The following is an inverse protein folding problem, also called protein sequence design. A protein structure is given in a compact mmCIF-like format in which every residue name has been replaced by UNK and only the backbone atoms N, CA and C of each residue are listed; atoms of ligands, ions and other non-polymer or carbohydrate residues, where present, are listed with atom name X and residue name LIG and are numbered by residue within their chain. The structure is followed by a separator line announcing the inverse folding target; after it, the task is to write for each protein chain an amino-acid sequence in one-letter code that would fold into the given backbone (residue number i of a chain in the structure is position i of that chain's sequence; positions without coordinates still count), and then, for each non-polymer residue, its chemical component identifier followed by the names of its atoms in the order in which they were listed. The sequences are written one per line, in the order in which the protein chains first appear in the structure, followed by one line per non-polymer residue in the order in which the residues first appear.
data_IF_669510389981
#
_entry.id   IF_669510389981
#
_cell.length_a   1.000
_cell.length_b   1.000
_cell.length_c   1.000
_cell.angle_alpha   90.00
_cell.angle_beta   90.00
_cell.angle_gamma   90.00
#
_symmetry.space_group_name_H-M   'P 1'
#
loop_
_entity.id
_entity.type
_entity.pdbx_description
1 polymer ?
#
# COMPACT_ATOMS: atom_id res chain seq x y z
N UNK A 1 -0.93 10.38 -33.81
CA UNK A 1 -0.88 9.24 -33.11
C UNK A 1 0.11 8.93 -32.96
N UNK A 2 0.36 8.00 -31.73
CA UNK A 2 1.69 7.47 -31.22
C UNK A 2 1.71 6.87 -31.87
N UNK A 3 3.06 6.02 -32.59
CA UNK A 3 3.52 5.15 -33.48
C UNK A 3 3.82 3.99 -32.67
N UNK A 4 2.88 3.17 -32.48
CA UNK A 4 2.65 1.54 -32.28
C UNK A 4 3.61 0.31 -32.09
N UNK A 5 4.51 1.24 -33.37
CA UNK A 5 5.70 0.01 -33.67
C UNK A 5 6.84 0.81 -32.83
N UNK A 6 6.69 1.71 -31.74
CA UNK A 6 7.46 2.37 -30.92
C UNK A 6 7.82 1.28 -29.55
N UNK A 7 9.02 0.33 -29.61
CA UNK A 7 9.52 -0.15 -28.80
C UNK A 7 10.27 0.59 -27.79
N UNK A 8 10.35 1.72 -27.64
CA UNK A 8 11.08 2.62 -26.64
C UNK A 8 10.52 4.02 -26.51
N UNK A 9 10.77 4.54 -25.04
CA UNK A 9 10.50 5.37 -24.71
C UNK A 9 11.29 6.89 -24.66
N UNK A 10 11.04 7.77 -24.86
CA UNK A 10 11.64 8.88 -25.19
C UNK A 10 12.42 9.70 -23.52
N UNK A 11 13.19 10.42 -23.93
CA UNK A 11 13.86 11.10 -22.56
C UNK A 11 12.76 11.69 -21.27
N UNK A 12 11.90 12.58 -22.02
CA UNK A 12 10.74 13.03 -21.18
C UNK A 12 9.85 12.07 -20.80
N UNK A 13 9.28 11.16 -21.50
CA UNK A 13 8.69 9.76 -21.05
C UNK A 13 9.64 9.34 -19.63
N UNK A 14 10.86 9.05 -20.02
CA UNK A 14 11.52 8.28 -18.88
C UNK A 14 11.39 9.39 -17.44
N UNK A 15 11.56 10.65 -17.95
CA UNK A 15 11.65 11.34 -16.64
C UNK A 15 10.54 11.98 -16.26
N UNK A 16 9.36 11.28 -16.76
CA UNK A 16 7.83 11.15 -16.18
C UNK A 16 7.45 10.17 -15.46
N UNK A 17 8.32 9.38 -15.72
CA UNK A 17 8.16 7.65 -15.08
C UNK A 17 8.77 8.08 -14.19
N UNK A 18 10.13 8.49 -14.24
CA UNK A 18 11.11 8.55 -12.28
C UNK A 18 10.08 9.29 -11.63
N UNK A 19 9.80 10.10 -12.05
CA UNK A 19 8.79 11.03 -11.07
C UNK A 19 8.00 10.66 -10.10
N UNK A 20 7.53 9.58 -10.78
CA UNK A 20 6.41 8.57 -10.06
C UNK A 20 6.60 7.50 -8.94
N UNK A 21 8.03 6.88 -9.44
CA UNK A 21 8.78 5.70 -8.70
C UNK A 21 9.52 7.05 -7.93
N UNK A 22 10.03 7.76 -7.55
CA UNK A 22 10.47 9.28 -6.98
C UNK A 22 9.55 9.69 -5.80
N UNK A 23 8.41 9.81 -6.37
CA UNK A 23 7.64 10.45 -5.29
C UNK A 23 7.61 12.37 -5.20
N UNK A 24 6.78 12.80 -4.66
CA UNK A 24 7.33 13.85 -4.29
C UNK A 24 9.01 14.38 -3.39
N UNK A 25 9.63 15.52 -3.45
CA UNK A 25 10.82 15.72 -2.75
C UNK A 25 10.64 17.21 -2.41
N UNK A 26 11.44 17.74 -1.78
CA UNK A 26 11.69 18.96 -1.57
C UNK A 26 12.67 19.41 -2.43
N UNK A 27 13.14 20.04 -3.40
CA UNK A 27 13.97 20.72 -3.94
C UNK A 27 15.21 21.17 -3.27
N UNK A 28 14.94 21.81 -2.55
CA UNK A 28 16.17 22.51 -1.74
C UNK A 28 16.93 21.11 -0.72
N UNK A 29 16.15 20.92 0.08
CA UNK A 29 16.68 19.63 1.30
C UNK A 29 16.95 18.16 0.50
N UNK A 30 16.52 17.99 -0.72
CA UNK A 30 16.17 16.57 -0.91
C UNK A 30 15.37 15.47 -0.58
N UNK A 31 15.01 16.23 0.47
CA UNK A 31 13.77 15.38 1.73
C UNK A 31 12.57 14.50 0.40
N UNK A 32 12.27 13.56 0.58
CA UNK A 32 10.53 12.87 0.58
C UNK A 32 9.66 13.61 1.21
N UNK A 33 8.91 13.86 0.98
CA UNK A 33 7.34 14.77 1.16
C UNK A 33 6.68 13.45 1.59
N UNK A 34 6.23 12.15 1.09
CA UNK A 34 5.20 11.22 1.07
C UNK A 34 5.83 10.10 1.88
N UNK A 35 5.58 8.99 2.59
CA UNK A 35 5.80 7.93 2.98
C UNK A 35 6.51 7.13 2.02
N UNK A 36 5.52 6.91 0.90
CA UNK A 36 5.61 5.76 -0.23
C UNK A 36 5.25 6.75 -1.69
N UNK A 37 6.06 5.90 -2.95
CA UNK A 37 6.04 6.06 -3.72
C UNK A 37 5.05 4.77 -4.76
N UNK A 38 4.74 5.10 -5.86
CA UNK A 38 4.31 4.03 -6.62
C UNK A 38 5.40 3.33 -6.88
N UNK A 39 4.85 1.92 -6.93
CA UNK A 39 5.68 0.61 -6.89
C UNK A 39 5.91 -0.37 -8.09
N UNK A 40 7.04 -0.42 -8.61
CA UNK A 40 7.39 -1.52 -9.70
C UNK A 40 6.31 -2.49 -9.84
N UNK A 41 5.55 -2.57 -10.93
CA UNK A 41 4.73 -4.00 -11.36
C UNK A 41 3.38 -3.50 -11.33
N UNK A 42 2.94 -2.18 -10.54
CA UNK A 42 1.24 -1.22 -10.43
C UNK A 42 1.32 -0.66 -11.94
N UNK A 43 2.17 -0.65 -12.77
CA UNK A 43 2.10 0.09 -14.32
C UNK A 43 1.19 -0.28 -15.04
N UNK A 44 -0.07 -1.12 -15.14
CA UNK A 44 -1.10 -1.61 -15.86
C UNK A 44 -2.31 -0.90 -15.09
N UNK A 45 -2.12 -0.24 -14.03
CA UNK A 45 -3.39 0.00 -12.96
C UNK A 45 -2.95 1.61 -13.31
N UNK A 46 -2.29 2.54 -13.55
CA UNK A 46 -1.92 3.84 -13.38
C UNK A 46 -3.31 4.64 -14.05
N UNK A 47 -3.36 3.88 -15.03
CA UNK A 47 -4.36 4.53 -16.03
C UNK A 47 -5.51 4.74 -15.78
N UNK A 48 -6.04 6.20 -15.57
CA UNK A 48 -7.33 6.34 -14.74
C UNK A 48 -7.21 6.92 -13.71
N UNK A 49 -5.97 6.88 -12.72
CA UNK A 49 -6.08 7.04 -11.68
C UNK A 49 -5.13 7.99 -11.06
N UNK A 50 -3.85 8.30 -11.96
CA UNK A 50 -2.92 9.31 -11.41
C UNK A 50 -2.48 9.62 -13.34
N UNK A 51 -2.38 8.27 -14.25
CA UNK A 51 -2.04 8.68 -15.74
C UNK A 51 -3.22 8.61 -16.36
N UNK A 52 -3.76 9.96 -17.16
CA UNK A 52 -5.12 9.91 -17.98
C UNK A 52 -4.66 9.19 -19.13
N UNK A 53 -5.57 8.55 -19.37
CA UNK A 53 -6.53 8.23 -20.81
C UNK A 53 -6.62 8.68 -22.06
N UNK A 54 -6.44 9.84 -21.64
CA UNK A 54 -6.57 10.53 -22.75
C UNK A 54 -6.08 12.40 -22.21
N UNK A 55 -5.53 13.21 -23.39
CA UNK A 55 -4.91 14.21 -23.42
C UNK A 55 -5.36 15.48 -22.36
N UNK A 56 -6.96 15.05 -22.23
CA UNK A 56 -7.73 16.17 -21.59
C UNK A 56 -8.62 15.41 -20.61
N UNK A 57 -8.49 14.33 -20.31
CA UNK A 57 -9.50 13.20 -19.30
C UNK A 57 -8.97 13.46 -17.73
N UNK A 58 -10.02 13.64 -16.71
CA UNK A 58 -9.42 14.00 -15.42
C UNK A 58 -8.80 12.60 -14.71
N UNK A 59 -8.30 12.74 -14.04
CA UNK A 59 -7.71 11.51 -13.10
C UNK A 59 -8.40 11.87 -11.99
N UNK A 60 -8.81 10.27 -10.83
CA UNK A 60 -8.76 10.16 -10.38
C UNK A 60 -8.52 10.78 -8.75
N UNK A 61 -7.15 10.54 -8.81
CA UNK A 61 -6.29 10.82 -7.66
C UNK A 61 -6.36 12.60 -7.69
N UNK A 62 -6.47 13.30 -8.88
CA UNK A 62 -6.76 15.13 -8.55
C UNK A 62 -7.90 15.81 -8.37
N UNK A 63 -9.00 14.78 -9.00
CA UNK A 63 -10.33 14.84 -7.97
C UNK A 63 -9.91 14.77 -6.49
N UNK A 64 -9.41 13.73 -5.83
CA UNK A 64 -9.36 12.89 -4.23
C UNK A 64 -8.80 14.08 -3.70
N UNK A 65 -7.55 14.13 -4.26
CA UNK A 65 -6.44 15.22 -3.77
C UNK A 65 -7.04 16.63 -3.60
N UNK A 66 -7.31 17.36 -5.06
CA UNK A 66 -8.06 18.69 -4.83
C UNK A 66 -9.20 18.93 -3.72
N UNK A 67 -10.06 17.99 -3.34
CA UNK A 67 -11.30 18.26 -2.52
C UNK A 67 -10.58 18.13 -0.83
N UNK A 68 -9.56 17.43 -1.26
CA UNK A 68 -8.50 17.42 0.71
C UNK A 68 -8.30 18.49 0.96
N UNK A 69 -7.14 18.86 -0.41
CA UNK A 69 -6.49 20.17 -0.28
C UNK A 69 -7.62 21.15 0.32
N UNK A 70 -8.56 21.39 -0.68
CA UNK A 70 -9.53 23.01 0.07
C UNK A 70 -10.53 22.69 0.92
N UNK A 71 -10.98 21.46 1.57
CA UNK A 71 -11.76 21.58 2.57
C UNK A 71 -11.47 21.07 3.55
N UNK A 72 -10.26 19.79 3.69
CA UNK A 72 -9.86 18.69 4.57
C UNK A 72 -8.63 18.95 5.38
N UNK A 73 -7.35 19.51 4.79
CA UNK A 73 -6.29 19.31 4.77
C UNK A 73 -5.93 20.25 5.89
N UNK A 74 -6.08 21.47 5.41
CA UNK A 74 -5.51 23.07 5.86
C UNK A 74 -5.98 23.82 6.52
N UNK A 75 -5.61 24.44 7.53
CA UNK A 75 -6.63 25.33 8.44
C UNK A 75 -5.49 26.69 8.56
N UNK A 76 -6.21 27.89 7.98
CA UNK A 76 -7.27 27.53 7.96
C UNK A 76 -7.41 27.41 5.50
N UNK A 77 -8.75 26.82 5.37
CA UNK A 77 -9.01 26.09 4.43
C UNK A 77 -8.44 27.11 3.04
N UNK A 78 -7.77 27.27 1.93
CA UNK A 78 -7.58 27.62 0.61
C UNK A 78 -8.55 28.27 0.58
N UNK A 79 -8.67 29.35 -0.65
CA UNK A 79 -9.30 29.97 -1.21
C UNK A 79 -9.77 28.70 -2.55
N UNK A 80 -11.41 29.15 -2.60
CA UNK A 80 -11.99 28.06 -3.85
C UNK A 80 -11.32 27.89 -5.13
N UNK A 81 -9.98 29.36 -5.18
CA UNK A 81 -9.70 29.38 -6.65
C UNK A 81 -8.17 28.14 -6.48
N UNK A 82 -8.24 27.57 -5.45
CA UNK A 82 -6.92 26.59 -5.15
C UNK A 82 -6.90 25.55 -6.16
N UNK A 83 -5.36 25.17 -6.37
CA UNK A 83 -5.36 24.14 -7.63
C UNK A 83 -4.35 23.40 -7.64
N UNK A 84 -4.29 22.10 -7.78
CA UNK A 84 -3.00 21.67 -8.12
C UNK A 84 -1.95 22.29 -8.34
N UNK A 85 -1.74 23.56 -9.24
CA UNK A 85 -0.59 24.23 -9.85
C UNK A 85 -0.26 24.74 -8.53
N UNK A 86 -1.44 25.43 -7.10
CA UNK A 86 -0.57 26.21 -6.25
C UNK A 86 -0.12 25.40 -5.13
N UNK A 87 -0.16 24.26 -5.21
CA UNK A 87 0.53 22.66 -4.19
C UNK A 87 1.99 23.60 -4.34
N UNK A 88 2.71 23.22 -3.49
CA UNK A 88 3.87 23.39 -3.18
C UNK A 88 4.50 22.36 -2.47
N UNK A 89 5.39 21.28 -3.49
CA UNK A 89 6.31 20.41 -2.93
C UNK A 89 7.90 20.82 -1.93
N UNK A 90 7.38 21.42 -0.60
CA UNK A 90 8.45 21.64 0.03
C UNK A 90 8.11 21.03 1.57
N UNK A 91 8.96 20.91 2.56
CA UNK A 91 8.61 20.29 4.00
C UNK A 91 7.65 21.59 5.00
N UNK A 92 8.03 22.79 4.58
CA UNK A 92 6.64 23.64 4.57
C UNK A 92 5.52 23.22 4.62
N UNK A 93 4.97 22.76 3.19
CA UNK A 93 3.54 22.15 3.21
C UNK A 93 3.59 20.80 4.06
N UNK A 94 3.84 20.23 4.17
CA UNK A 94 4.29 18.78 5.15
C UNK A 94 3.74 19.57 6.84
N UNK A 95 4.31 20.38 7.03
CA UNK A 95 3.75 20.81 8.03
C UNK A 95 2.93 21.67 8.60
N UNK A 96 2.29 21.94 7.50
CA UNK A 96 0.98 22.24 7.32
C UNK A 96 -0.15 21.31 7.61
N UNK A 97 -0.02 20.15 7.21
CA UNK A 97 -0.79 19.23 7.38
C UNK A 97 -0.41 18.91 9.12
N UNK A 98 0.07 18.93 10.19
CA UNK A 98 0.54 18.41 11.23
C UNK A 98 -0.86 19.01 12.63
N UNK A 99 -1.30 20.18 12.55
CA UNK A 99 -2.22 20.65 13.29
C UNK A 99 -3.96 19.50 13.12
N UNK A 100 -3.96 19.26 11.68
CA UNK A 100 -4.97 18.06 11.70
C UNK A 100 -4.57 16.13 11.81
N UNK A 101 -3.32 16.26 11.42
CA UNK A 101 -2.78 14.73 12.06
C UNK A 101 -3.52 14.49 13.09
N UNK A 102 -3.83 14.74 14.35
CA UNK A 102 -4.38 13.73 15.19
C UNK A 102 -5.83 13.78 14.94
N UNK A 103 -6.20 14.58 14.01
CA UNK A 103 -7.87 13.91 13.64
C UNK A 103 -7.86 13.28 12.65
N UNK A 104 -7.17 13.56 11.82
CA UNK A 104 -7.54 12.75 10.05
C UNK A 104 -6.90 11.34 10.10
N UNK A 105 -5.87 11.40 11.16
CA UNK A 105 -4.35 10.23 10.45
C UNK A 105 -4.78 8.93 11.57
N UNK A 106 -4.87 7.75 11.23
CA UNK A 106 -4.67 6.34 11.76
C UNK A 106 -3.43 5.82 12.08
N UNK A 107 -2.64 6.46 12.13
CA UNK A 107 -1.13 6.12 12.37
C UNK A 107 -0.45 5.94 13.76
N UNK A 108 -1.02 6.25 14.60
CA UNK A 108 -0.45 6.12 15.97
C UNK A 108 -0.15 4.67 16.09
N UNK A 109 1.23 4.29 16.72
CA UNK A 109 1.76 3.07 16.57
C UNK A 109 1.61 2.42 18.11
N UNK A 110 0.71 3.42 18.86
CA UNK A 110 0.75 2.77 20.98
C UNK A 110 -0.42 1.84 20.91
N UNK A 111 -0.52 0.69 20.16
CA UNK A 111 -1.61 -0.64 20.29
C UNK A 111 -1.60 -1.01 21.78
N UNK A 112 -1.06 -0.57 22.90
CA UNK A 112 -0.50 -0.96 23.83
C UNK A 112 -2.23 -1.71 24.88
N UNK A 113 -3.19 -1.13 24.86
CA UNK A 113 -4.72 -1.35 25.19
C UNK A 113 -5.00 -2.35 24.18
N UNK A 114 -4.90 -1.71 22.88
CA UNK A 114 -5.58 -3.20 21.66
C UNK A 114 -4.61 -4.39 22.39
N UNK A 115 -3.17 -4.41 22.44
CA UNK A 115 -2.83 -5.88 22.58
C UNK A 115 -3.10 -5.92 24.14
N UNK A 116 -3.62 -5.83 25.46
CA UNK A 116 -3.81 -6.08 26.49
C UNK A 116 -4.92 -6.53 26.66
N UNK A 117 -5.97 -5.74 25.63
CA UNK A 117 -7.42 -6.31 25.23
C UNK A 117 -7.12 -8.27 24.85
N UNK A 118 -6.08 -8.10 24.37
CA UNK A 118 -5.84 -9.58 23.90
C UNK A 118 -6.42 -9.55 21.82
N UNK A 119 -6.51 -7.89 21.36
CA UNK A 119 -6.70 -7.55 20.02
C UNK A 119 -5.81 -8.39 19.11
N UNK A 120 -6.38 -8.79 17.83
CA UNK A 120 -5.41 -9.23 16.95
C UNK A 120 -5.50 -8.53 15.65
N UNK A 121 -4.40 -8.35 14.83
CA UNK A 121 -4.81 -6.92 13.54
C UNK A 121 -4.10 -7.86 12.47
N UNK A 122 -4.57 -8.11 11.57
CA UNK A 122 -3.86 -8.61 10.03
C UNK A 122 -3.73 -7.22 9.09
N UNK A 123 -2.75 -6.60 9.03
CA UNK A 123 -2.53 -5.64 7.86
C UNK A 123 -2.35 -6.31 6.88
N UNK A 124 -2.83 -5.73 5.49
CA UNK A 124 -2.37 -6.19 4.39
C UNK A 124 -2.17 -5.21 3.31
N UNK A 125 -1.72 -5.23 2.25
CA UNK A 125 -1.90 -4.20 1.11
C UNK A 125 -1.34 -5.23 -0.58
N UNK A 126 -1.64 -4.84 -1.44
CA UNK A 126 -1.26 -4.82 -2.87
C UNK A 126 -0.54 -4.23 -3.36
N UNK A 127 0.80 -5.12 -3.64
CA UNK A 127 2.01 -4.67 -4.07
C UNK A 127 1.82 -3.73 -5.21
N UNK A 128 1.11 -4.08 -6.04
CA UNK A 128 0.63 -3.23 -7.06
C UNK A 128 -0.54 -2.30 -6.99
N UNK A 129 -0.90 -2.24 -5.80
CA UNK A 129 -1.68 -0.58 -5.34
C UNK A 129 -1.33 0.32 -6.17
N UNK A 130 -2.51 0.99 -7.24
CA UNK A 130 -1.96 2.16 -7.77
C UNK A 130 -2.67 3.30 -6.98
N UNK A 131 -3.66 3.42 -6.26
CA UNK A 131 -4.53 3.99 -5.29
C UNK A 131 -3.56 4.39 -3.82
N UNK A 132 -3.23 3.75 -3.10
CA UNK A 132 -2.42 4.11 -1.95
C UNK A 132 -0.92 2.93 -1.70
N UNK A 133 -0.02 3.95 -1.69
CA UNK A 133 1.13 3.11 -1.60
C UNK A 133 1.81 1.91 -0.65
N UNK A 134 1.50 0.56 -0.67
CA UNK A 134 2.13 -0.35 0.12
C UNK A 134 3.01 -0.23 1.08
N UNK A 135 3.81 0.88 0.62
CA UNK A 135 4.83 1.40 1.95
C UNK A 135 4.40 2.45 2.90
N UNK A 136 3.27 2.95 2.73
CA UNK A 136 2.36 2.85 3.87
C UNK A 136 1.98 2.64 4.98
N UNK A 137 1.42 1.20 4.92
CA UNK A 137 1.54 -0.20 5.81
C UNK A 137 2.48 -0.46 6.06
N UNK A 138 3.57 -0.27 5.44
CA UNK A 138 5.04 -0.78 5.53
C UNK A 138 5.59 -0.15 6.80
N UNK A 139 5.47 0.61 6.46
CA UNK A 139 5.89 2.43 7.41
C UNK A 139 4.91 2.41 9.06
N UNK A 140 4.08 1.89 9.04
CA UNK A 140 3.19 1.79 9.86
C UNK A 140 3.28 0.32 10.99
N UNK A 141 3.61 -0.54 10.22
CA UNK A 141 3.84 -1.85 10.98
C UNK A 141 5.23 -1.25 11.38
N UNK A 142 6.50 -0.80 10.79
CA UNK A 142 7.36 -0.60 11.30
C UNK A 142 7.48 0.53 12.69
N UNK A 143 6.56 1.20 12.74
CA UNK A 143 6.07 2.38 13.33
C UNK A 143 5.94 1.28 14.70
N UNK A 144 4.92 0.05 14.53
CA UNK A 144 4.82 -0.55 16.12
C UNK A 144 5.66 -1.34 15.85
N UNK A 145 6.60 -1.81 14.85
CA UNK A 145 7.83 -2.20 15.77
C UNK A 145 8.65 -1.25 16.58
N UNK A 146 8.86 -0.67 16.16
CA UNK A 146 9.30 0.21 16.67
C UNK A 146 9.27 0.53 18.27
N UNK A 147 7.81 1.09 18.59
CA UNK A 147 7.04 1.57 19.64
C UNK A 147 6.67 0.52 20.60
N UNK A 148 6.25 -1.12 20.08
CA UNK A 148 5.83 -2.06 20.89
C UNK A 148 6.33 -3.00 21.06
N UNK A 149 8.30 -2.49 21.18
CA UNK A 149 8.92 -3.58 21.77
C UNK A 149 9.80 -4.36 21.02
N UNK A 150 9.68 -4.14 19.20
CA UNK A 150 10.15 -5.11 18.32
C UNK A 150 9.25 -5.77 18.00
N UNK A 151 10.17 -7.09 16.80
CA UNK A 151 9.32 -7.58 15.68
C UNK A 151 8.56 -8.84 16.74
N UNK A 152 9.13 -9.30 17.09
CA UNK A 152 8.80 -10.87 17.97
C UNK A 152 7.31 -10.28 19.28
N UNK A 153 7.48 -9.00 19.68
CA UNK A 153 6.44 -8.26 20.43
C UNK A 153 5.37 -8.19 19.96
N UNK A 154 5.52 -7.40 18.78
CA UNK A 154 4.20 -7.42 17.63
C UNK A 154 3.55 -8.48 16.98
N UNK A 155 4.30 -9.40 16.45
CA UNK A 155 3.97 -10.31 15.85
C UNK A 155 3.05 -11.76 16.90
N UNK A 156 3.20 -10.98 17.78
CA UNK A 156 1.93 -11.94 19.14
C UNK A 156 0.64 -11.06 18.83
N UNK A 157 0.33 -9.84 17.88
CA UNK A 157 -0.47 -9.64 17.91
C UNK A 157 -0.68 -9.33 16.45
N UNK A 158 -0.39 -8.84 15.61
CA UNK A 158 -0.24 -8.36 14.90
C UNK A 158 0.74 -8.84 13.41
N UNK A 159 0.05 -8.75 12.35
CA UNK A 159 0.47 -9.51 10.80
C UNK A 159 0.33 -8.77 9.93
N UNK A 160 1.46 -8.60 9.02
CA UNK A 160 1.44 -7.76 7.93
C UNK A 160 1.64 -8.80 6.55
N UNK A 161 0.92 -9.02 5.79
CA UNK A 161 0.97 -9.69 4.71
C UNK A 161 0.98 -8.69 3.14
N UNK A 162 1.88 -9.13 2.26
CA UNK A 162 1.59 -7.96 1.09
C UNK A 162 1.98 -8.94 -0.15
N UNK A 163 0.66 -8.65 -1.23
CA UNK A 163 0.22 -9.51 -2.28
C UNK A 163 0.41 -9.05 -3.61
N UNK A 164 2.36 -9.70 -4.12
CA UNK A 164 2.31 -9.39 -4.91
C UNK A 164 1.24 -9.36 -6.27
N UNK A 165 1.67 -8.53 -7.12
CA UNK A 165 0.60 -8.26 -8.33
C UNK A 165 -0.75 -7.97 -8.38
N UNK A 166 -1.58 -8.24 -6.77
CA UNK A 166 -2.76 -7.68 -6.35
C UNK A 166 -2.58 -6.21 -6.48
N UNK A 167 -3.95 -5.33 -7.57
CA UNK A 167 -4.05 -3.85 -7.26
C UNK A 167 -4.83 -3.17 -6.19
N UNK A 168 -5.54 -1.99 -6.42
CA UNK A 168 -5.94 -1.51 -5.13
C UNK A 168 -7.39 -2.70 -4.52
N UNK A 169 -7.37 -2.72 -3.66
CA UNK A 169 -8.06 -4.05 -2.47
C UNK A 169 -8.23 -5.26 -3.20
N UNK A 170 -7.68 -5.39 -4.43
CA UNK A 170 -8.38 -6.60 -5.06
C UNK A 170 -7.64 -6.26 -6.39
N UNK A 171 -8.31 -7.58 -7.65
CA UNK A 171 -7.44 -7.38 -8.76
C UNK A 171 -6.09 -7.76 -9.11
N UNK A 172 -5.75 -7.36 -10.23
CA UNK A 172 -4.66 -7.07 -11.02
C UNK A 172 -3.79 -8.37 -11.62
N UNK A 173 -2.60 -8.29 -11.96
CA UNK A 173 -2.31 -9.53 -12.72
C UNK A 173 -1.53 -10.72 -11.20
N UNK A 174 -1.89 -9.99 -10.33
CA UNK A 174 -1.68 -11.53 -8.74
C UNK A 174 -2.67 -12.09 -8.32
N UNK A 175 -2.48 -12.74 -7.51
CA UNK A 175 -3.65 -13.62 -7.19
C UNK A 175 -4.49 -13.14 -6.08
N UNK A 176 -5.58 -12.64 -6.41
CA UNK A 176 -6.43 -12.25 -5.44
C UNK A 176 -7.29 -12.36 -4.86
N UNK A 177 -8.00 -14.05 -4.75
CA UNK A 177 -8.51 -14.41 -3.98
C UNK A 177 -7.81 -15.41 -2.76
N UNK A 178 -8.55 -14.60 -1.44
CA UNK A 178 -7.80 -15.35 -0.73
C UNK A 178 -8.51 -14.40 0.56
N UNK A 179 -8.76 -15.21 1.48
CA UNK A 179 -9.91 -15.43 3.06
C UNK A 179 -8.95 -15.09 4.17
N UNK A 180 -8.78 -13.79 4.75
CA UNK A 180 -8.17 -13.32 5.57
C UNK A 180 -9.49 -13.57 7.27
N UNK A 181 -10.47 -13.68 6.98
CA UNK A 181 -11.51 -13.37 7.81
C UNK A 181 -11.28 -14.85 8.66
N UNK A 182 -11.50 -16.03 7.82
CA UNK A 182 -11.45 -17.20 8.84
C UNK A 182 -9.73 -17.22 9.46
N UNK A 183 -8.75 -16.98 9.06
CA UNK A 183 -7.90 -16.45 9.38
C UNK A 183 -7.95 -16.12 10.79
N UNK A 184 -8.45 -14.72 10.93
CA UNK A 184 -8.12 -13.51 11.92
C UNK A 184 -9.21 -14.66 13.11
N UNK A 185 -10.59 -15.23 12.28
CA UNK A 185 -11.46 -16.22 13.88
C UNK A 185 -9.89 -17.11 14.20
N UNK A 186 -9.89 -17.79 14.11
CA UNK A 186 -9.02 -18.74 14.21
C UNK A 186 -7.39 -18.22 15.45
N UNK A 187 -7.11 -17.21 14.71
CA UNK A 187 -6.27 -16.41 15.26
C UNK A 187 -6.99 -15.97 16.71
N UNK A 188 -8.03 -15.52 17.00
CA UNK A 188 -8.66 -14.59 17.83
C UNK A 188 -9.06 -15.72 18.72
N UNK A 189 -9.73 -16.91 18.13
CA UNK A 189 -11.04 -18.12 18.66
C UNK A 189 -9.73 -19.09 19.76
N UNK A 190 -8.59 -19.33 19.00
CA UNK A 190 -8.14 -20.64 19.20
C UNK A 190 -7.04 -20.45 19.34
N UNK A 191 -6.37 -18.54 19.28
CA UNK A 191 -4.43 -18.37 19.28
C UNK A 191 -3.68 -19.16 17.99
N UNK A 192 -4.16 -19.62 16.75
CA UNK A 192 -3.62 -19.55 16.23
C UNK A 192 -3.10 -18.96 14.86
N UNK A 193 -2.46 -18.58 15.14
CA UNK A 193 -1.70 -17.27 14.13
C UNK A 193 -1.42 -17.63 12.65
N UNK A 194 -1.50 -17.16 12.10
CA UNK A 194 -1.97 -17.37 10.43
C UNK A 194 -0.01 -17.41 10.04
N UNK A 195 0.15 -18.51 9.81
CA UNK A 195 1.70 -18.43 9.44
C UNK A 195 1.65 -18.55 7.23
N UNK A 196 0.48 -18.60 6.97
CA UNK A 196 0.35 -18.27 5.48
C UNK A 196 -1.09 -17.92 5.46
N UNK A 197 -0.93 -17.35 4.40
CA UNK A 197 -2.43 -17.03 3.47
C UNK A 197 -2.34 -17.73 2.23
N UNK A 198 -3.33 -18.30 1.68
CA UNK A 198 -3.32 -18.84 0.80
C UNK A 198 -4.45 -17.59 -0.21
N UNK A 199 -2.97 -17.75 -1.39
CA UNK A 199 -4.02 -17.01 -2.79
C UNK A 199 -4.66 -17.76 -3.82
N UNK A 200 -5.38 -17.39 -4.39
CA UNK A 200 -5.51 -18.05 -6.29
C UNK A 200 -6.09 -16.84 -6.66
N UNK A 201 -5.83 -17.54 -8.12
CA UNK A 201 -6.41 -16.86 -9.29
C UNK A 201 -7.99 -17.32 -9.10
N UNK A 202 -9.13 -17.02 -9.20
CA UNK A 202 -10.25 -17.30 -9.38
C UNK A 202 -10.82 -16.84 -10.90
N UNK A 203 -11.02 -17.67 -11.74
CA UNK A 203 -11.75 -16.84 -12.84
C UNK A 203 -12.81 -16.44 -12.28
N UNK A 204 -12.49 -15.39 -13.49
CA UNK A 204 -14.15 -14.68 -13.69
C UNK A 204 -14.85 -15.79 -14.20
N UNK A 205 -15.99 -16.25 -13.41
CA UNK A 205 -17.33 -17.25 -14.49
C UNK A 205 -18.11 -16.17 -14.38
N UNK A 206 -18.79 -16.01 -16.00
CA UNK A 206 -20.32 -15.33 -15.38
C UNK A 206 -21.08 -15.75 -14.78
N UNK A 207 -21.71 -14.57 -13.93
CA UNK A 207 -22.70 -15.12 -13.21
C UNK A 207 -23.96 -15.63 -12.89
N UNK A 208 -24.29 -17.05 -14.49
CA UNK A 208 -25.08 -17.59 -14.79
C UNK A 208 -24.49 -18.98 -15.15
N UNK A 209 -23.40 -19.03 -14.36
CA UNK A 209 -22.39 -20.34 -15.31
C UNK A 209 -22.55 -21.12 -13.93
N UNK A 210 -22.53 -22.22 -13.30
CA UNK A 210 -23.41 -23.19 -12.12
C UNK A 210 -21.47 -23.78 -11.56
N UNK A 211 -20.89 -23.32 -12.27
CA UNK A 211 -19.00 -23.99 -12.15
C UNK A 211 -18.79 -23.38 -10.94
N UNK A 212 -17.91 -23.54 -9.90
CA UNK A 212 -16.92 -23.21 -9.06
C UNK A 212 -16.01 -22.73 -9.60
N UNK A 213 -15.21 -21.17 -9.35
CA UNK A 213 -14.13 -20.65 -9.79
C UNK A 213 -13.05 -21.29 -9.93
N UNK A 214 -12.53 -21.65 -11.36
CA UNK A 214 -11.51 -22.47 -11.82
C UNK A 214 -10.10 -21.74 -11.32
N UNK A 215 -9.60 -22.34 -9.95
CA UNK A 215 -8.36 -21.73 -9.55
C UNK A 215 -7.04 -22.56 -10.81
N UNK A 216 -6.34 -21.11 -11.63
CA UNK A 216 -5.81 -21.06 -12.57
C UNK A 216 -3.76 -21.43 -12.03
N UNK A 217 -4.10 -20.42 -10.43
CA UNK A 217 -2.90 -20.32 -9.79
C UNK A 217 -3.49 -20.14 -8.51
N UNK A 218 -2.44 -20.98 -7.73
CA UNK A 218 -2.39 -20.67 -6.34
C UNK A 218 -0.85 -20.00 -5.55
N UNK A 219 -0.80 -19.72 -4.49
CA UNK A 219 0.59 -19.14 -3.95
C UNK A 219 0.13 -18.58 -2.31
N UNK A 220 1.00 -19.85 -1.38
CA UNK A 220 1.38 -19.04 -0.11
C UNK A 220 1.70 -17.37 -0.33
N UNK A 221 1.05 -16.56 0.71
CA UNK A 221 1.73 -15.30 1.50
C UNK A 221 2.27 -15.40 2.79
N UNK A 222 2.99 -15.45 2.86
CA UNK A 222 4.30 -15.66 4.05
C UNK A 222 3.37 -14.24 4.94
N UNK A 223 4.03 -13.90 6.27
CA UNK A 223 4.17 -12.77 6.85
C UNK A 223 5.31 -11.79 6.45
N UNK A 224 5.12 -10.46 6.48
CA UNK A 224 5.94 -9.51 5.95
C UNK A 224 7.33 -9.89 6.89
N UNK A 225 8.59 -9.89 6.58
CA UNK A 225 9.13 -9.59 4.70
C UNK A 225 9.18 -10.49 4.03
N UNK A 226 9.11 -11.64 4.60
CA UNK A 226 9.08 -13.34 3.91
C UNK A 226 8.38 -13.17 2.50
N UNK A 227 9.30 -13.83 1.64
CA UNK A 227 8.36 -14.42 0.58
C UNK A 227 8.10 -15.99 0.18
N UNK A 228 7.61 -15.87 -0.96
CA UNK A 228 6.99 -17.73 -1.49
C UNK A 228 7.95 -17.73 -2.46
N UNK A 229 8.69 -18.66 -2.04
CA UNK A 229 10.03 -19.39 -2.73
C UNK A 229 9.89 -20.60 -3.75
N UNK A 230 9.46 -20.50 -5.13
CA UNK A 230 9.67 -21.58 -5.75
C UNK A 230 10.57 -22.84 -5.30
N UNK A 231 9.87 -24.10 -5.26
CA UNK A 231 10.99 -25.41 -4.68
C UNK A 231 11.91 -25.58 -6.21
N UNK A 232 11.57 -25.58 -7.52
CA UNK A 232 12.09 -25.07 -8.25
C UNK A 232 11.71 -26.80 -8.97
N UNK A 233 11.04 -28.06 -8.05
CA UNK A 233 9.90 -28.78 -8.55
C UNK A 233 8.47 -28.56 -8.39
N UNK A 234 8.22 -29.64 -9.37
CA UNK A 234 6.55 -29.66 -9.59
C UNK A 234 5.78 -28.45 -10.50
N UNK A 235 4.26 -28.75 -10.46
CA UNK A 235 3.45 -27.28 -11.26
C UNK A 235 3.99 -26.17 -10.34
N UNK A 236 4.86 -25.29 -11.47
CA UNK A 236 4.48 -23.83 -10.83
C UNK A 236 3.20 -23.20 -10.47
N UNK A 237 2.29 -23.51 -10.81
CA UNK A 237 0.92 -23.02 -10.65
C UNK A 237 0.58 -23.46 -9.32
N UNK A 238 1.16 -24.10 -8.67
CA UNK A 238 0.22 -24.94 -7.26
C UNK A 238 1.03 -24.51 -6.28
N UNK A 239 0.42 -24.09 -5.60
CA UNK A 239 0.85 -23.41 -3.79
C UNK A 239 1.74 -24.80 -3.00
N UNK A 240 1.15 -25.64 -3.51
CA UNK A 240 2.11 -26.60 -2.70
C UNK A 240 3.60 -27.00 -3.07
N UNK A 241 4.01 -26.60 -3.81
CA UNK A 241 5.23 -26.49 -4.65
C UNK A 241 5.84 -24.86 -4.13
N UNK A 242 5.53 -24.24 -2.94
CA UNK A 242 6.60 -22.87 -2.50
C UNK A 242 6.68 -23.11 -1.12
N UNK A 243 7.85 -22.31 -0.71
CA UNK A 243 7.85 -22.59 1.06
C UNK A 243 8.61 -21.33 1.06
N UNK A 244 8.43 -20.64 2.51
CA UNK A 244 8.73 -19.67 3.03
C UNK A 244 10.09 -19.54 2.30
N UNK A 245 10.73 -18.19 1.78
CA UNK A 245 11.66 -17.88 1.36
C UNK A 245 12.64 -16.49 1.90
N UNK A 246 13.81 -16.52 1.78
CA UNK A 246 14.21 -14.82 2.55
C UNK A 246 13.42 -13.75 1.07
N UNK A 247 13.46 -12.24 1.81
CA UNK A 247 12.69 -11.39 1.63
C UNK A 247 14.04 -10.92 0.64
N UNK A 248 13.73 -10.43 -0.68
CA UNK A 248 14.27 -10.05 -2.07
C UNK A 248 14.27 -8.46 -1.62
N UNK A 249 13.33 -7.95 -0.53
CA UNK A 249 13.47 -6.33 -0.64
C UNK A 249 12.82 -6.18 1.10
N UNK A 250 14.24 -5.91 1.78
CA UNK A 250 13.87 -5.28 3.13
C UNK A 250 14.26 -3.59 3.35
N UNK A 251 14.47 -3.13 2.53
CA UNK A 251 14.88 -1.30 2.98
C UNK A 251 14.04 -0.87 3.69
N UNK A 252 13.76 -0.51 4.97
CA UNK A 252 13.49 -0.06 5.93
C UNK A 252 12.75 1.73 5.12
N UNK A 253 11.81 2.17 5.84
CA UNK A 253 10.88 2.98 5.02
C UNK A 253 12.12 4.40 4.94
N UNK A 254 12.20 4.50 3.85
CA UNK A 254 12.98 6.10 3.93
C UNK A 254 12.73 7.22 4.62
N UNK A 255 13.83 8.07 5.26
CA UNK A 255 13.65 9.24 5.60
C UNK A 255 12.63 10.24 4.94
N UNK A 256 11.43 10.42 5.22
CA UNK A 256 10.84 11.91 4.85
C UNK A 256 10.25 12.99 5.58
N UNK A 257 9.33 14.09 5.69
CA UNK A 257 9.18 14.97 6.48
C UNK A 257 8.04 14.94 7.40
N UNK A 258 7.33 13.95 7.16
CA UNK A 258 6.33 13.09 7.98
C UNK A 258 6.94 12.77 8.76
N UNK A 259 7.52 12.00 9.26
CA UNK A 259 8.28 10.69 9.94
C UNK A 259 7.35 10.91 11.08
N UNK A 260 7.51 12.01 11.92
CA UNK A 260 6.57 12.01 13.29
C UNK A 260 5.03 11.96 13.22
N UNK A 261 4.58 11.75 12.12
CA UNK A 261 2.81 11.39 11.77
C UNK A 261 3.12 9.77 12.23
N UNK A 262 4.01 9.23 12.46
CA UNK A 262 3.94 7.78 12.58
C UNK A 262 4.38 7.75 14.42
N UNK A 263 4.30 8.54 14.84
CA UNK A 263 4.89 8.54 16.57
C UNK A 263 3.59 8.66 17.41
N UNK A 264 3.59 7.77 18.56
CA UNK A 264 2.23 8.28 19.49
C UNK A 264 2.01 9.45 19.59
N UNK A 265 0.61 9.92 19.37
CA UNK A 265 -0.26 10.92 19.28
C UNK A 265 -1.67 11.04 20.29
N UNK A 266 -2.12 12.17 21.11
CA UNK A 266 -3.48 11.81 21.62
C UNK A 266 -4.46 12.41 20.46
N UNK A 267 -5.43 11.54 19.82
CA UNK A 267 -6.61 11.53 19.05
C UNK A 267 -7.34 12.46 19.28
N UNK A 268 -7.55 13.61 18.15
CA UNK A 268 -8.79 14.82 18.40
C UNK A 268 -9.73 14.19 17.91
N UNK A 269 -11.31 14.74 18.51
CA UNK A 269 -12.32 14.50 18.43
C UNK A 269 -13.22 15.05 17.99
N UNK A 270 -12.63 16.69 17.58
CA UNK A 270 -13.28 17.58 16.79
C UNK A 270 -12.37 18.62 16.41
#
# INVERSE_FOLDING_TARGET
MPDENRQCLTEAEVNTIRKFYNGPIDQITGRHLTVGQSQFGSELAWEGVFVPRGQNEPVMSAFIALAALRYLIFEPNPPETYSLNDLQFTEATVEQLRPRHPLLDATNPDLTAFKAAGGKLILWHGWSDEHISPRTTIAYHEALEKQMGGAEQVGEFERLYLFPGVQHCGRGEGMAAFDLVTSLLEWVEQGNAPHAVLTSTERDLPPWMPAAPVVTRSRPVFPYPSLAKYTGQGDANDAANFVEGAPLFTDKTADWAGQSFFEPYEPRTE
#
